data_IF_329085898625
#
_entry.id   IF_329085898625
#
_cell.length_a   1.000
_cell.length_b   1.000
_cell.length_c   1.000
_cell.angle_alpha   90.00
_cell.angle_beta   90.00
_cell.angle_gamma   90.00
#
_symmetry.space_group_name_H-M   'P 1'
#
loop_
_entity.id
_entity.type
_entity.pdbx_description
1 polymer ?
#
# COMPACT_ATOMS: atom_id res chain seq x y z
N UNK A 1 -31.43 -6.90 -3.42
CA UNK A 1 -30.71 -6.94 -2.73
C UNK A 1 -29.20 -6.88 -2.76
N UNK A 2 -29.14 -5.82 -2.57
CA UNK A 2 -27.84 -5.30 -3.30
C UNK A 2 -26.82 -5.06 -2.71
N UNK A 3 -25.77 -6.25 -3.44
CA UNK A 3 -24.83 -6.63 -2.83
C UNK A 3 -23.71 -5.57 -2.55
N UNK A 4 -23.20 -5.26 -1.10
CA UNK A 4 -21.92 -4.73 -0.91
C UNK A 4 -21.18 -5.12 -1.12
N UNK A 5 -20.20 -4.55 -2.43
CA UNK A 5 -19.04 -4.73 -2.75
C UNK A 5 -17.43 -5.03 -1.44
N UNK A 6 -18.02 -6.47 -0.98
CA UNK A 6 -17.12 -6.81 0.27
C UNK A 6 -15.67 -7.15 -0.18
N UNK A 7 -14.19 -6.47 -0.04
CA UNK A 7 -13.30 -7.11 -0.43
C UNK A 7 -12.45 -7.48 0.99
N UNK A 8 -12.54 -9.25 0.98
CA UNK A 8 -12.09 -10.02 1.95
C UNK A 8 -10.34 -9.42 1.73
N UNK A 9 -9.67 -9.44 3.46
CA UNK A 9 -8.37 -8.92 3.69
C UNK A 9 -7.56 -10.51 4.53
N UNK A 10 -7.17 -10.67 3.42
CA UNK A 10 -6.69 -12.42 4.11
C UNK A 10 -5.60 -11.92 5.01
N UNK A 11 -5.41 -10.81 6.23
CA UNK A 11 -4.67 -11.21 6.97
C UNK A 11 -3.43 -9.44 7.29
N UNK A 12 -3.27 -9.76 5.91
CA UNK A 12 -1.97 -8.57 5.67
C UNK A 12 -2.38 -7.52 5.72
N UNK A 13 -3.68 -6.77 5.58
CA UNK A 13 -3.62 -5.58 5.72
C UNK A 13 -3.40 -4.35 6.87
N UNK A 14 -3.50 -3.14 6.24
CA UNK A 14 -3.40 -2.21 7.06
C UNK A 14 -4.26 -1.08 7.05
N UNK A 15 -4.75 -0.31 8.70
CA UNK A 15 -5.68 0.43 8.14
C UNK A 15 -5.74 1.63 9.46
N UNK A 16 -5.81 2.96 8.83
CA UNK A 16 -5.94 4.02 9.08
C UNK A 16 -7.30 5.10 9.40
N UNK A 17 -7.21 6.21 10.33
CA UNK A 17 -8.40 6.92 10.36
C UNK A 17 -7.42 8.03 10.35
N UNK A 18 -8.91 9.37 9.30
CA UNK A 18 -8.18 10.09 9.26
C UNK A 18 -9.74 11.27 9.32
N UNK A 19 -9.72 12.30 9.94
CA UNK A 19 -10.72 13.13 9.99
C UNK A 19 -10.02 14.34 9.60
N UNK A 20 -11.03 15.05 8.66
CA UNK A 20 -11.21 16.25 8.44
C UNK A 20 -11.48 16.82 9.08
N UNK A 21 -10.44 18.23 9.20
CA UNK A 21 -10.82 19.47 10.74
C UNK A 21 -11.63 20.20 10.25
N UNK A 22 -12.12 20.51 8.53
CA UNK A 22 -13.16 21.64 8.14
C UNK A 22 -14.13 21.01 8.36
N UNK A 23 -14.70 19.52 7.73
CA UNK A 23 -15.94 18.94 7.48
C UNK A 23 -16.32 18.32 8.74
N UNK A 24 -15.59 18.00 9.27
CA UNK A 24 -15.03 16.71 10.67
C UNK A 24 -15.86 15.66 10.11
N UNK A 25 -15.21 15.37 8.72
CA UNK A 25 -16.07 13.96 7.93
C UNK A 25 -14.35 13.04 8.42
N UNK A 26 -14.48 11.84 8.59
CA UNK A 26 -14.15 10.48 9.68
C UNK A 26 -13.47 10.03 8.51
N UNK A 27 -12.70 9.22 7.84
CA UNK A 27 -12.53 8.13 6.76
C UNK A 27 -11.64 7.02 7.38
N UNK A 28 -11.88 6.34 6.16
CA UNK A 28 -10.96 4.98 7.19
C UNK A 28 -10.36 4.24 5.69
N UNK A 29 -9.11 4.34 5.35
CA UNK A 29 -8.30 3.78 4.48
C UNK A 29 -7.69 2.57 4.79
N UNK A 30 -8.09 1.75 4.44
CA UNK A 30 -7.09 0.30 4.21
C UNK A 30 -6.96 0.22 3.25
N UNK A 31 -5.56 -0.49 2.99
CA UNK A 31 -4.71 -1.33 2.47
C UNK A 31 -4.47 -2.72 2.03
N UNK A 32 -4.39 -3.90 1.49
CA UNK A 32 -4.22 -5.27 1.32
C UNK A 32 -3.80 -5.89 -0.57
N UNK A 33 -3.09 -7.34 -0.20
CA UNK A 33 -3.16 -7.93 -1.58
C UNK A 33 -4.31 -8.35 -2.09
N UNK A 34 -3.51 -8.23 -3.80
CA UNK A 34 -4.87 -8.63 -4.37
C UNK A 34 -5.03 -10.24 -4.58
N UNK A 35 -5.73 -11.06 -4.31
CA UNK A 35 -6.22 -12.27 -5.24
C UNK A 35 -6.77 -12.17 -6.23
N UNK A 36 -6.34 -12.58 -7.05
CA UNK A 36 -6.84 -12.68 -8.51
C UNK A 36 -8.46 -13.28 -8.33
N UNK A 37 -9.57 -12.55 -8.51
CA UNK A 37 -10.92 -12.42 -9.13
C UNK A 37 -10.53 -12.68 -11.22
N UNK A 38 -11.34 -13.72 -11.01
CA UNK A 38 -11.66 -13.85 -12.89
C UNK A 38 -11.98 -12.27 -13.17
N UNK A 39 -12.69 -11.71 -12.09
CA UNK A 39 -13.05 -10.26 -13.07
C UNK A 39 -12.31 -9.17 -12.70
N UNK A 40 -11.37 -8.96 -12.17
CA UNK A 40 -10.07 -8.40 -11.98
C UNK A 40 -8.48 -8.35 -12.49
N UNK A 41 -8.97 -9.58 -13.79
CA UNK A 41 -7.56 -10.01 -14.51
C UNK A 41 -7.01 -8.58 -15.15
N UNK A 42 -5.74 -8.47 -15.09
CA UNK A 42 -4.85 -7.94 -15.55
C UNK A 42 -4.57 -8.63 -16.39
N UNK A 43 -4.23 -7.88 -17.62
CA UNK A 43 -3.94 -8.73 -19.33
C UNK A 43 -2.28 -8.91 -18.63
N UNK A 44 -2.06 -9.94 -18.58
CA UNK A 44 -0.54 -10.70 -17.52
C UNK A 44 -0.81 -10.52 -15.98
N UNK A 45 -0.65 -11.42 -15.26
CA UNK A 45 -0.87 -11.62 -13.75
C UNK A 45 0.32 -10.52 -13.57
N UNK A 46 0.00 -9.50 -12.78
CA UNK A 46 0.53 -8.56 -11.96
C UNK A 46 -0.22 -8.58 -10.70
N UNK A 47 0.31 -9.11 -9.66
CA UNK A 47 0.34 -9.22 -8.35
C UNK A 47 0.52 -7.92 -8.27
N UNK A 48 -1.05 -7.51 -6.94
CA UNK A 48 -0.85 -6.06 -6.89
C UNK A 48 -1.43 -5.83 -5.39
N UNK A 49 -1.58 -4.94 -5.00
CA UNK A 49 -2.47 -4.11 -4.08
C UNK A 49 -3.55 -3.35 -3.98
N UNK A 50 -4.78 -3.62 -3.21
CA UNK A 50 -5.81 -2.42 -3.40
C UNK A 50 -5.24 -1.66 -2.01
N UNK A 51 -5.88 -0.54 -2.32
CA UNK A 51 -6.26 0.52 -1.09
C UNK A 51 -7.82 1.21 -1.72
N UNK A 52 -8.49 0.85 -0.18
CA UNK A 52 -9.59 1.64 -0.36
C UNK A 52 -10.09 2.47 0.23
N UNK A 53 -10.62 3.22 0.72
CA UNK A 53 -11.09 4.55 1.47
C UNK A 53 -12.83 4.49 2.05
N UNK A 54 -12.77 4.40 3.41
CA UNK A 54 -14.75 4.52 3.70
C UNK A 54 -14.71 5.79 3.96
N UNK A 55 -16.17 6.14 4.59
CA UNK A 55 -16.29 7.31 5.13
C UNK A 55 -16.78 6.54 6.64
N UNK A 56 -16.99 7.25 7.51
CA UNK A 56 -17.23 7.27 9.18
C UNK A 56 -18.36 6.67 9.18
N UNK A 57 -19.27 6.18 8.55
CA UNK A 57 -20.69 5.57 8.29
C UNK A 57 -20.23 3.63 7.42
N UNK A 58 -19.13 3.61 7.31
CA UNK A 58 -18.17 1.98 6.80
C UNK A 58 -18.85 2.35 5.10
N UNK A 59 -19.52 3.18 4.74
CA UNK A 59 -19.47 3.42 3.33
C UNK A 59 -18.40 3.61 2.37
N UNK A 60 -17.91 3.27 1.40
CA UNK A 60 -17.23 3.57 0.22
C UNK A 60 -17.64 4.69 -0.12
N UNK A 61 -15.98 5.95 0.14
CA UNK A 61 -16.02 6.91 -0.37
C UNK A 61 -15.79 6.93 -1.79
N UNK A 62 -16.39 6.86 -2.76
CA UNK A 62 -16.73 7.07 -4.29
C UNK A 62 -15.61 8.14 -4.51
N UNK A 63 -15.22 9.28 -4.29
CA UNK A 63 -14.51 9.83 -4.45
C UNK A 63 -13.12 10.36 -4.64
N UNK A 64 -12.30 8.65 -4.02
CA UNK A 64 -11.47 8.05 -3.73
C UNK A 64 -10.81 7.29 -5.43
N UNK A 65 -9.37 7.36 -5.60
CA UNK A 65 -9.14 6.58 -6.85
C UNK A 65 -10.65 6.46 -7.81
N UNK A 66 -10.84 5.15 -8.41
CA UNK A 66 -11.55 4.73 -9.21
C UNK A 66 -12.93 4.23 -8.16
N UNK A 67 -13.64 4.87 -8.27
CA UNK A 67 -14.96 4.23 -6.97
C UNK A 67 -14.47 3.73 -5.88
N UNK A 68 -14.07 4.57 -5.01
CA UNK A 68 -13.70 4.35 -3.74
C UNK A 68 -12.23 3.56 -3.08
N UNK A 69 -11.95 2.80 -4.68
CA UNK A 69 -10.58 2.37 -4.61
C UNK A 69 -9.35 2.30 -5.75
N UNK A 70 -8.04 2.43 -5.51
CA UNK A 70 -6.96 1.54 -6.53
C UNK A 70 -6.40 0.74 -6.43
N UNK A 71 -6.26 -0.28 -7.24
CA UNK A 71 -5.85 -1.20 -7.58
C UNK A 71 -3.90 -0.81 -8.20
N UNK A 72 -2.88 -1.03 -7.31
CA UNK A 72 -1.64 -0.79 -7.57
C UNK A 72 -0.71 -1.93 -8.11
N UNK A 73 -0.29 -1.90 -9.56
CA UNK A 73 0.85 -3.15 -9.41
C UNK A 73 2.31 -2.47 -9.20
N UNK A 74 2.91 -2.62 -8.46
CA UNK A 74 4.26 -2.52 -8.63
C UNK A 74 4.79 -2.17 -9.98
N UNK A 75 5.43 -1.50 -10.53
CA UNK A 75 5.84 -1.44 -11.75
C UNK A 75 7.18 -2.42 -11.99
N UNK A 76 7.62 -2.84 -12.68
CA UNK A 76 8.58 -3.94 -12.94
C UNK A 76 8.61 -4.86 -12.34
N UNK A 77 7.75 -5.41 -11.32
CA UNK A 77 7.51 -6.80 -10.57
C UNK A 77 6.73 -7.53 -10.68
N UNK A 78 6.58 -8.59 -10.64
CA UNK A 78 5.33 -9.55 -10.91
C UNK A 78 4.60 -9.74 -9.42
N UNK A 79 5.22 -9.60 -8.05
CA UNK A 79 4.49 -9.49 -7.09
C UNK A 79 4.43 -8.45 -6.49
N UNK A 80 3.48 -7.86 -5.60
CA UNK A 80 3.44 -6.68 -4.54
C UNK A 80 2.25 -7.53 -3.85
N UNK A 81 2.55 -6.62 -2.46
CA UNK A 81 1.48 -6.65 -1.16
C UNK A 81 1.79 -5.45 -0.48
N UNK A 82 0.64 -5.26 0.51
CA UNK A 82 0.86 -3.79 1.51
C UNK A 82 0.44 -4.58 2.53
N UNK A 83 1.36 -4.20 3.35
CA UNK A 83 0.93 -4.75 5.00
C UNK A 83 0.59 -3.44 6.10
N UNK A 84 1.03 -2.76 5.37
CA UNK A 84 0.62 -1.18 6.40
C UNK A 84 0.64 0.09 5.71
N UNK A 85 -0.32 1.05 5.93
CA UNK A 85 -0.34 2.39 5.67
C UNK A 85 -0.52 3.51 6.97
N UNK A 86 -0.07 4.92 6.55
CA UNK A 86 0.64 5.87 7.40
C UNK A 86 -0.53 7.00 6.79
N UNK A 87 -0.30 8.23 7.47
CA UNK A 87 -0.86 8.69 6.64
C UNK A 87 0.59 10.78 6.93
N UNK A 88 0.26 11.41 6.03
CA UNK A 88 1.14 12.40 6.17
C UNK A 88 0.69 13.47 6.54
N UNK A 89 1.04 14.72 7.07
CA UNK A 89 0.18 15.74 7.73
C UNK A 89 -0.61 16.89 6.32
N UNK A 90 -0.29 16.59 5.42
CA UNK A 90 -1.01 17.16 4.18
C UNK A 90 -1.54 16.12 3.58
N UNK A 91 -2.26 14.97 4.04
CA UNK A 91 -2.98 14.44 3.68
C UNK A 91 -2.56 13.20 2.77
N UNK A 92 -1.69 13.21 2.22
CA UNK A 92 -0.68 12.00 1.56
C UNK A 92 -0.58 10.88 2.41
N UNK A 93 -0.78 9.83 1.78
CA UNK A 93 -0.98 8.44 1.63
C UNK A 93 0.35 7.72 1.64
N UNK A 94 0.98 7.13 2.45
CA UNK A 94 2.21 6.24 2.30
C UNK A 94 1.80 4.82 2.71
N UNK A 95 1.88 3.96 1.65
CA UNK A 95 1.14 2.01 1.90
C UNK A 95 2.99 1.64 1.66
N UNK A 96 3.36 0.61 2.59
CA UNK A 96 4.43 -0.27 2.90
C UNK A 96 4.11 -1.47 2.95
N UNK A 97 5.21 -2.37 2.19
CA UNK A 97 5.15 -3.94 2.47
C UNK A 97 6.20 -4.97 1.47
N UNK A 98 5.72 -5.02 0.46
CA UNK A 98 6.87 -6.14 -0.45
C UNK A 98 6.58 -5.84 -1.46
N UNK A 99 8.06 -6.34 -2.36
CA UNK A 99 7.82 -6.21 -3.79
C UNK A 99 9.12 -7.45 -4.24
N UNK A 100 8.70 -8.09 -5.09
CA UNK A 100 9.76 -9.55 -6.01
C UNK A 100 9.27 -9.02 -7.51
N UNK A 101 10.73 -9.65 -8.16
CA UNK A 101 10.86 -10.24 -9.23
C UNK A 101 10.15 -11.44 -9.74
N UNK A 102 10.05 -12.12 -8.85
CA UNK A 102 9.45 -13.93 -8.61
C UNK A 102 8.08 -13.91 -7.85
N UNK A 103 7.38 -14.58 -8.29
CA UNK A 103 6.21 -15.31 -7.61
C UNK A 103 6.63 -15.88 -6.13
N UNK A 104 6.11 -15.73 -5.04
CA UNK A 104 6.59 -16.63 -3.51
C UNK A 104 5.50 -17.89 -3.99
N UNK A 105 5.29 -18.58 -4.79
CA UNK A 105 4.54 -19.72 -4.73
C UNK A 105 5.70 -20.34 -5.38
N UNK A 106 6.98 -20.15 -5.97
CA UNK A 106 7.44 -20.94 -7.15
C UNK A 106 8.79 -21.38 -6.54
N UNK A 107 9.28 -20.95 -5.65
CA UNK A 107 10.20 -20.22 -4.54
C UNK A 107 10.81 -19.40 -4.30
N UNK A 108 10.44 -19.07 -2.89
CA UNK A 108 10.52 -17.40 -2.46
C UNK A 108 12.31 -17.09 -3.67
N UNK A 109 12.18 -16.64 -4.34
CA UNK A 109 13.12 -15.11 -4.13
C UNK A 109 13.60 -14.31 -3.52
N UNK A 110 14.63 -12.95 -3.58
CA UNK A 110 13.90 -11.71 -3.15
C UNK A 110 13.51 -11.21 -3.04
N UNK A 111 12.99 -10.67 -1.88
CA UNK A 111 11.62 -9.35 -2.08
C UNK A 111 12.70 -8.20 -1.67
N UNK A 112 12.38 -6.98 -1.94
CA UNK A 112 12.73 -5.86 -1.56
C UNK A 112 11.33 -4.93 -0.49
N UNK A 113 11.33 -4.19 0.35
CA UNK A 113 10.78 -3.26 0.84
C UNK A 113 10.01 -2.40 -0.54
N UNK A 114 8.68 -2.55 0.02
CA UNK A 114 8.07 -1.61 -1.50
C UNK A 114 7.19 -0.87 -0.51
N UNK A 115 7.25 0.18 -1.26
CA UNK A 115 6.95 1.73 -0.92
C UNK A 115 6.15 2.33 -2.33
N UNK A 116 5.01 3.29 -1.83
CA UNK A 116 3.81 3.77 -2.81
C UNK A 116 3.61 5.22 -1.71
N UNK A 117 3.68 5.78 -2.67
CA UNK A 117 2.87 7.07 -2.09
C UNK A 117 1.21 7.64 -3.06
N UNK A 118 0.49 7.95 -2.31
CA UNK A 118 -0.58 8.85 -3.12
C UNK A 118 -1.09 10.03 -2.62
N UNK A 119 -1.42 10.87 -3.30
CA UNK A 119 -2.33 12.14 -3.02
C UNK A 119 -3.71 11.86 -1.92
N UNK A 120 -3.87 12.63 -1.50
CA UNK A 120 -5.02 12.39 -0.62
C UNK A 120 -6.20 12.38 -1.44
N UNK A 121 -6.49 12.24 -2.53
CA UNK A 121 -7.48 11.85 -3.87
C UNK A 121 -7.47 10.59 -3.91
N UNK A 122 -6.55 9.60 -3.60
CA UNK A 122 -5.55 8.42 -4.24
C UNK A 122 -5.37 8.13 -5.71
N UNK A 123 -4.64 9.01 -5.73
CA UNK A 123 -3.68 9.46 -6.91
C UNK A 123 -2.75 9.31 -7.02
N UNK A 124 -1.27 8.19 -7.52
CA UNK A 124 0.10 7.83 -6.76
C UNK A 124 0.52 9.44 -7.16
N UNK A 125 1.55 9.62 -5.95
CA UNK A 125 2.38 11.10 -6.37
C UNK A 125 3.75 10.92 -7.02
N UNK A 126 3.70 11.41 -8.39
CA UNK A 126 5.02 10.91 -9.21
C UNK A 126 6.23 11.49 -8.45
N UNK A 127 5.82 12.62 -7.70
CA UNK A 127 7.33 13.15 -7.17
C UNK A 127 7.63 12.46 -6.33
N UNK A 128 7.16 10.86 -5.75
CA UNK A 128 8.08 9.91 -4.38
C UNK A 128 8.84 9.45 -5.28
N UNK A 129 10.22 9.27 -5.06
CA UNK A 129 11.05 8.06 -5.53
C UNK A 129 11.24 7.94 -6.86
N UNK A 130 10.96 7.17 -7.77
CA UNK A 130 10.98 6.66 -8.93
C UNK A 130 9.11 6.90 -9.62
N UNK A 131 8.48 7.74 -9.65
CA UNK A 131 6.85 7.36 -10.41
C UNK A 131 6.02 7.27 -8.98
N UNK A 132 6.36 7.51 -7.95
CA UNK A 132 5.29 7.55 -7.04
C UNK A 132 5.82 6.09 -6.30
N UNK A 133 7.08 5.49 -6.50
CA UNK A 133 7.18 4.12 -5.88
C UNK A 133 9.06 4.14 -5.82
N UNK A 134 9.04 3.22 -4.67
CA UNK A 134 10.62 3.22 -3.63
C UNK A 134 10.65 1.51 -3.75
N UNK A 135 11.55 0.74 -4.11
CA UNK A 135 11.95 -0.51 -3.75
C UNK A 135 13.33 -0.30 -3.10
N UNK A 136 13.18 -1.13 -1.73
CA UNK A 136 14.43 -0.84 -0.98
C UNK A 136 15.12 -2.64 -0.59
N UNK A 137 16.10 -2.83 -1.29
CA UNK A 137 16.83 -4.18 -1.26
C UNK A 137 17.56 -4.17 0.00
N UNK A 138 17.44 -5.54 0.85
CA UNK A 138 17.81 -5.46 2.22
C UNK A 138 18.46 -6.96 1.85
N UNK A 139 19.59 -7.04 0.89
CA UNK A 139 20.57 -8.16 0.82
C UNK A 139 19.57 -9.17 -0.75
N UNK A 140 20.16 -10.26 -0.54
CA UNK A 140 19.84 -11.66 -1.58
C UNK A 140 18.55 -12.42 -1.09
N UNK A 141 18.26 -12.05 -0.06
CA UNK A 141 16.91 -12.55 0.68
C UNK A 141 14.99 -11.71 0.82
N UNK A 142 14.37 -12.95 1.52
CA UNK A 142 13.14 -12.03 1.25
C UNK A 142 13.37 -10.85 2.72
N UNK A 143 12.34 -9.99 2.17
CA UNK A 143 12.35 -8.45 3.12
C UNK A 143 11.29 -8.32 3.08
N UNK A 144 10.25 -7.42 3.77
CA UNK A 144 9.22 -7.03 4.25
C UNK A 144 9.22 -5.96 4.92
N UNK A 145 8.57 -5.12 4.90
CA UNK A 145 8.29 -3.36 5.37
C UNK A 145 6.30 -4.43 6.30
N UNK A 146 6.63 -4.83 7.42
CA UNK A 146 5.92 -4.99 8.24
C UNK A 146 4.89 -3.21 8.78
N UNK A 147 5.71 -2.18 8.95
CA UNK A 147 4.79 -1.14 9.33
C UNK A 147 5.42 -0.12 8.50
N UNK A 148 4.84 0.64 8.45
CA UNK A 148 5.39 2.61 8.19
C UNK A 148 4.59 3.37 8.88
N UNK A 149 5.82 4.34 9.27
CA UNK A 149 5.29 5.35 10.08
C UNK A 149 5.86 6.69 9.66
N UNK A 150 4.68 8.01 9.77
CA UNK A 150 5.44 9.43 9.51
C UNK A 150 5.82 9.91 10.92
N UNK A 151 7.34 10.48 10.23
CA UNK A 151 7.99 11.60 11.59
C UNK A 151 7.47 12.95 11.45
N UNK A 152 7.37 13.76 12.88
CA UNK A 152 6.87 14.67 12.46
C UNK A 152 7.60 15.43 11.75
N UNK A 153 8.42 15.54 11.15
CA UNK A 153 9.16 16.19 10.09
C UNK A 153 8.96 16.03 8.68
N UNK A 154 7.75 14.83 8.60
CA UNK A 154 7.27 14.31 7.24
C UNK A 154 8.47 12.79 6.98
N UNK A 155 9.68 12.84 7.37
CA UNK A 155 10.27 11.98 7.05
C UNK A 155 9.68 10.13 7.28
N UNK A 156 9.70 9.24 6.43
CA UNK A 156 9.23 8.07 6.31
C UNK A 156 9.92 7.36 6.93
N UNK A 157 9.40 6.52 8.33
CA UNK A 157 10.43 5.05 8.53
C UNK A 157 9.24 4.07 8.20
N UNK A 158 9.75 2.53 7.65
CA UNK A 158 9.60 1.24 6.91
C UNK A 158 10.04 0.70 8.52
N UNK A 159 9.53 -0.54 8.52
CA UNK A 159 10.15 -1.37 9.65
C UNK A 159 9.63 -2.53 9.54
N UNK A 160 10.43 -3.53 9.52
CA UNK A 160 10.11 -4.61 8.63
C UNK A 160 11.29 -6.32 9.14
N UNK A 161 11.60 -6.84 8.71
CA UNK A 161 11.98 -8.14 9.00
C UNK A 161 12.83 -8.63 7.47
N UNK A 162 14.07 -9.20 7.29
CA UNK A 162 14.30 -9.49 6.51
C UNK A 162 14.95 -11.33 6.73
N UNK A 163 15.28 -12.40 6.24
CA UNK A 163 16.23 -13.48 6.95
C UNK A 163 17.69 -13.06 7.92
N UNK A 164 17.99 -12.07 7.64
CA UNK A 164 19.00 -11.21 8.73
C UNK A 164 18.46 -10.74 9.85
N UNK A 165 17.05 -10.43 10.26
CA UNK A 165 16.85 -10.11 11.16
C UNK A 165 16.06 -8.80 11.01
N UNK A 166 15.71 -8.20 12.09
CA UNK A 166 14.80 -6.13 11.68
C UNK A 166 15.66 -5.87 10.78
N UNK A 167 14.99 -4.88 9.71
CA UNK A 167 15.36 -4.32 9.01
C UNK A 167 14.55 -2.74 8.95
N UNK A 168 15.21 -1.51 8.76
CA UNK A 168 15.17 -0.28 9.21
C UNK A 168 15.01 0.74 8.19
N UNK A 169 14.16 0.82 7.70
CA UNK A 169 14.76 2.08 6.46
C UNK A 169 13.60 3.44 6.95
N UNK A 170 14.92 4.28 6.68
CA UNK A 170 14.10 5.89 6.18
C UNK A 170 14.26 6.59 5.06
N UNK A 171 13.01 7.36 4.88
CA UNK A 171 13.00 8.12 3.96
C UNK A 171 12.58 9.47 4.28
N UNK A 172 13.12 10.35 2.88
CA UNK A 172 12.76 11.46 2.35
C UNK A 172 11.51 11.91 2.31
N UNK A 173 11.03 12.89 2.80
CA UNK A 173 9.62 13.29 2.57
C UNK A 173 9.90 13.61 1.04
N UNK A 174 10.96 13.58 0.44
CA UNK A 174 10.53 14.05 -1.26
C UNK A 174 11.88 13.67 -2.05
#
# INVERSE_FOLDING_TARGET
HGQSAGFAFNGAGGFVISTDTITNVTKIITAGGLITSPSLTFAQSISGFLLVRYSSDGTVDNSFGSRGGVATPFPGNIFSQAFSVALQTNGQIVVAGQTALTDVSAVPGPSDFGLARYNANGRIDPTFGNGGFVSTPFGSSEAFANTVLIQTDGKIVAVGNSNNGTTIARYLAN
#
